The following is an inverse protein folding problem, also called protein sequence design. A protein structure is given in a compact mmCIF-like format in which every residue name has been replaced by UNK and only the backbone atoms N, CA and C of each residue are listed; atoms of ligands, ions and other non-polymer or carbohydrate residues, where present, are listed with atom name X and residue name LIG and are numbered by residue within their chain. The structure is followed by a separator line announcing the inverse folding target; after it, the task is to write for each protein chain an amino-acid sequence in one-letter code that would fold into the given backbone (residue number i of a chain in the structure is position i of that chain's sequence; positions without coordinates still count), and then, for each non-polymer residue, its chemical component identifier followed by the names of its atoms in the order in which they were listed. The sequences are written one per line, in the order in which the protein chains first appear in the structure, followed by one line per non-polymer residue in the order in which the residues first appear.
data_IF_584476647705
#
_entry.id   IF_584476647705
#
_cell.length_a   1.000
_cell.length_b   1.000
_cell.length_c   1.000
_cell.angle_alpha   90.00
_cell.angle_beta   90.00
_cell.angle_gamma   90.00
#
_symmetry.space_group_name_H-M   'P 1'
#
loop_
_entity.id
_entity.type
_entity.pdbx_description
1 polymer ?
#
# COMPACT_ATOMS: atom_id res chain seq x y z
N UNK A 1 -50.88 33.16 -3.36
CA UNK A 1 -49.78 33.86 -3.56
C UNK A 1 -48.80 34.06 -2.84
N UNK A 2 -48.35 32.86 -2.69
CA UNK A 2 -47.46 32.80 -0.85
C UNK A 2 -46.90 31.05 -1.13
N UNK A 3 -46.17 30.83 -1.80
CA UNK A 3 -45.60 29.87 -1.27
C UNK A 3 -43.78 29.90 -2.20
N UNK A 4 -43.05 30.85 -2.71
CA UNK A 4 -41.81 31.24 -3.41
C UNK A 4 -40.75 31.61 -1.82
N UNK A 5 -41.16 31.88 -1.16
CA UNK A 5 -40.25 32.35 -0.06
C UNK A 5 -39.65 31.68 1.07
N UNK A 6 -40.60 30.17 1.15
CA UNK A 6 -40.49 29.36 2.03
C UNK A 6 -39.63 28.13 1.45
N UNK A 7 -39.46 28.06 0.39
CA UNK A 7 -38.26 27.00 -0.41
C UNK A 7 -37.47 27.59 -0.35
N UNK A 8 -37.00 28.66 -0.63
CA UNK A 8 -35.51 29.28 -0.55
C UNK A 8 -35.29 29.75 0.27
N UNK A 9 -36.07 29.88 2.05
CA UNK A 9 -35.28 29.55 3.36
C UNK A 9 -34.88 27.96 3.17
N UNK A 10 -35.75 27.47 3.32
CA UNK A 10 -35.34 25.76 3.69
C UNK A 10 -33.93 25.30 2.35
N UNK A 11 -34.32 25.27 1.62
CA UNK A 11 -33.05 25.38 0.50
C UNK A 11 -31.67 25.83 1.22
N UNK A 12 -31.53 27.15 1.42
CA UNK A 12 -30.41 27.50 2.13
C UNK A 12 -30.43 27.11 3.20
N UNK A 13 -30.93 26.95 3.85
CA UNK A 13 -30.69 26.34 5.26
C UNK A 13 -29.84 24.78 4.91
N UNK A 14 -30.49 23.91 3.96
CA UNK A 14 -29.84 22.59 3.54
C UNK A 14 -29.06 22.75 2.83
N UNK A 15 -28.45 23.99 2.55
CA UNK A 15 -27.25 23.78 2.01
C UNK A 15 -26.41 24.65 2.60
N UNK A 16 -26.70 25.37 3.84
CA UNK A 16 -25.59 25.47 4.72
C UNK A 16 -25.29 24.45 5.59
N UNK A 17 -26.19 24.17 6.34
CA UNK A 17 -25.85 22.29 6.93
C UNK A 17 -25.30 20.96 6.38
N UNK A 18 -24.95 21.16 4.66
CA UNK A 18 -24.54 20.04 3.95
C UNK A 18 -22.96 20.75 3.85
N UNK A 19 -22.60 21.99 3.80
CA UNK A 19 -21.75 23.12 3.30
C UNK A 19 -20.94 22.69 4.33
N UNK A 20 -21.12 23.54 5.93
CA UNK A 20 -20.64 23.38 7.41
C UNK A 20 -19.83 22.38 7.63
N UNK A 21 -20.44 20.84 7.35
CA UNK A 21 -19.28 20.10 7.50
C UNK A 21 -18.83 19.41 6.91
N UNK A 22 -18.71 20.17 5.54
CA UNK A 22 -17.76 19.38 4.81
C UNK A 22 -16.60 20.72 4.34
N UNK A 23 -16.95 21.57 4.91
CA UNK A 23 -15.87 22.70 5.16
C UNK A 23 -14.86 21.88 6.42
N UNK A 24 -15.14 21.70 7.49
CA UNK A 24 -14.93 20.83 8.64
C UNK A 24 -14.23 19.69 8.69
N UNK A 25 -14.84 18.94 7.80
CA UNK A 25 -13.90 17.79 7.37
C UNK A 25 -12.72 18.21 6.64
N UNK A 26 -12.79 18.79 5.47
CA UNK A 26 -11.81 19.60 4.44
C UNK A 26 -10.69 20.34 5.57
N UNK A 27 -11.24 20.67 6.54
CA UNK A 27 -10.09 21.54 7.75
C UNK A 27 -9.38 20.07 8.59
N UNK A 28 -10.55 19.41 9.23
CA UNK A 28 -9.95 17.95 9.73
C UNK A 28 -8.97 17.79 9.30
N UNK A 29 -9.36 17.67 7.45
CA UNK A 29 -8.06 16.87 7.25
C UNK A 29 -7.22 17.43 6.40
N UNK A 30 -6.73 18.91 6.72
CA UNK A 30 -5.43 19.67 6.41
C UNK A 30 -4.46 19.24 7.55
N UNK A 31 -5.44 19.27 8.84
CA UNK A 31 -5.06 19.36 10.26
C UNK A 31 -4.63 17.86 10.92
N UNK A 32 -4.99 16.83 10.11
CA UNK A 32 -4.74 15.51 10.97
C UNK A 32 -2.81 15.14 10.56
N UNK A 33 -2.94 14.63 11.64
CA UNK A 33 -1.02 14.32 11.72
C UNK A 33 -1.58 12.84 10.42
N UNK A 34 -0.08 12.62 9.87
CA UNK A 34 0.10 12.01 8.71
C UNK A 34 0.12 12.47 7.48
N UNK A 35 0.19 11.71 6.59
CA UNK A 35 0.72 12.03 5.05
C UNK A 35 -0.46 12.57 4.25
N UNK A 36 0.17 13.82 4.10
CA UNK A 36 -0.59 14.91 3.20
C UNK A 36 -1.02 15.07 2.09
N UNK A 37 -0.47 14.08 1.33
CA UNK A 37 -0.89 13.51 -0.08
C UNK A 37 -0.08 14.50 -1.51
N UNK A 38 0.97 15.02 -0.76
CA UNK A 38 2.03 15.52 -1.54
C UNK A 38 3.39 15.08 -1.64
N UNK A 39 3.85 13.97 -1.32
CA UNK A 39 4.78 13.00 -1.10
C UNK A 39 3.87 11.68 -1.31
N UNK A 40 5.42 10.85 -1.94
CA UNK A 40 4.99 9.06 -2.31
C UNK A 40 4.40 8.76 -1.25
N UNK A 41 3.37 7.95 -1.28
CA UNK A 41 3.43 7.04 -0.67
C UNK A 41 3.04 5.55 -0.79
N UNK A 42 3.14 4.63 0.19
CA UNK A 42 3.04 3.47 -0.47
C UNK A 42 2.61 2.22 0.70
N UNK A 43 1.59 1.23 -0.08
CA UNK A 43 0.81 0.78 1.03
C UNK A 43 0.28 -0.41 0.50
N UNK A 44 0.66 -1.04 1.20
CA UNK A 44 0.73 -2.47 1.50
C UNK A 44 -0.68 -3.28 1.69
N UNK A 45 -1.34 -4.25 0.34
CA UNK A 45 -2.64 -4.51 0.71
C UNK A 45 -2.42 -6.12 0.47
N UNK A 46 -3.34 -6.73 2.25
CA UNK A 46 -2.97 -7.79 1.76
C UNK A 46 -4.32 -8.55 2.10
N UNK A 47 -5.02 -10.14 1.74
CA UNK A 47 -6.16 -10.50 1.95
C UNK A 47 -5.49 -11.79 2.74
N UNK A 48 -6.53 -11.52 3.91
CA UNK A 48 -6.14 -12.91 4.72
C UNK A 48 -7.21 -14.55 4.68
N UNK A 49 -7.32 -14.98 3.58
CA UNK A 49 -8.20 -16.46 3.93
C UNK A 49 -8.45 -17.03 4.63
N UNK A 50 -9.68 -17.38 4.73
CA UNK A 50 -9.83 -18.58 6.22
C UNK A 50 -9.16 -20.11 5.85
N UNK A 51 -8.79 -20.39 6.57
CA UNK A 51 -7.77 -21.75 7.12
C UNK A 51 -8.47 -22.81 6.04
N UNK A 52 -9.70 -22.89 5.72
CA UNK A 52 -10.96 -23.90 4.87
C UNK A 52 -10.66 -23.82 3.11
N UNK A 53 -10.21 -22.40 2.57
CA UNK A 53 -9.65 -22.37 1.27
C UNK A 53 -8.33 -22.24 0.93
N UNK A 54 -7.21 -23.31 0.78
CA UNK A 54 -6.18 -23.83 0.09
C UNK A 54 -5.55 -22.14 0.25
N UNK A 55 -4.39 -21.69 1.20
CA UNK A 55 -3.93 -21.00 1.99
C UNK A 55 -2.84 -20.31 0.56
N UNK A 56 -3.71 -19.46 -0.04
CA UNK A 56 -3.00 -18.15 -0.80
C UNK A 56 -3.71 -17.04 -0.41
N UNK A 57 -2.78 -16.37 0.73
CA UNK A 57 -2.84 -14.84 0.86
C UNK A 57 -2.09 -13.98 0.00
N UNK A 58 -3.08 -13.44 -0.60
CA UNK A 58 -2.63 -12.39 -1.77
C UNK A 58 -2.41 -11.40 -1.44
N UNK A 59 -0.96 -11.11 -1.99
CA UNK A 59 -0.42 -9.33 -1.65
C UNK A 59 0.00 -8.46 -2.27
N UNK A 60 -0.28 -7.12 -2.40
CA UNK A 60 0.04 -6.26 -3.45
C UNK A 60 1.05 -5.17 -2.75
N UNK A 61 1.87 -4.29 -3.30
CA UNK A 61 2.00 -3.00 -2.92
C UNK A 61 1.25 -2.24 -3.99
N UNK A 62 1.15 -0.53 -3.56
CA UNK A 62 0.50 0.27 -4.35
C UNK A 62 1.05 1.32 -3.65
N UNK A 63 2.09 1.95 -4.54
CA UNK A 63 2.84 2.74 -4.43
C UNK A 63 2.21 4.36 -5.24
N UNK A 64 2.08 5.12 -4.69
CA UNK A 64 1.20 6.33 -5.16
C UNK A 64 2.48 7.71 -5.27
N UNK A 65 2.45 8.43 -6.06
CA UNK A 65 3.42 9.63 -6.88
C UNK A 65 2.37 10.86 -6.82
N UNK A 66 1.61 11.34 -5.70
CA UNK A 66 0.58 12.85 -6.34
C UNK A 66 1.57 13.92 -6.87
N UNK A 67 2.63 13.93 -6.90
CA UNK A 67 3.69 15.20 -7.42
C UNK A 67 3.37 14.95 -8.95
N UNK A 68 3.14 14.30 -9.52
CA UNK A 68 3.42 13.48 -10.80
C UNK A 68 2.20 12.60 -11.38
N UNK A 69 1.09 12.06 -10.90
CA UNK A 69 0.07 11.54 -11.07
C UNK A 69 0.26 10.31 -11.42
N UNK A 70 1.58 9.39 -10.85
CA UNK A 70 1.81 7.99 -11.26
C UNK A 70 1.69 7.67 -10.14
N UNK A 71 1.42 6.19 -10.22
CA UNK A 71 1.53 5.05 -8.99
C UNK A 71 2.00 4.03 -10.04
N UNK A 72 2.19 2.84 -9.21
CA UNK A 72 2.62 1.48 -9.18
C UNK A 72 2.00 0.70 -8.24
N UNK A 73 1.14 -0.16 -9.29
CA UNK A 73 0.62 -1.32 -8.78
C UNK A 73 1.49 -2.91 -8.65
N UNK A 74 2.06 -3.09 -7.40
CA UNK A 74 3.00 -4.57 -7.58
C UNK A 74 2.23 -5.77 -7.08
N UNK A 75 1.81 -6.80 -7.57
CA UNK A 75 1.72 -7.75 -6.96
C UNK A 75 2.73 -9.18 -6.85
N UNK A 76 2.52 -9.39 -5.53
CA UNK A 76 3.62 -10.67 -5.16
C UNK A 76 2.95 -11.54 -4.60
N UNK A 77 3.56 -12.54 -5.26
CA UNK A 77 2.91 -14.43 -5.45
C UNK A 77 3.15 -14.66 -3.75
N UNK A 78 2.39 -15.29 -3.11
CA UNK A 78 1.98 -16.31 -1.79
C UNK A 78 3.41 -17.02 -1.58
N UNK A 79 4.22 -17.68 -2.54
CA UNK A 79 5.13 -18.04 -2.88
C UNK A 79 6.54 -17.82 -2.79
N UNK A 80 6.73 -16.41 -2.86
CA UNK A 80 7.81 -15.44 -3.07
C UNK A 80 8.40 -15.41 -1.66
N UNK A 81 10.07 -15.93 -1.31
CA UNK A 81 10.19 -15.60 -0.06
C UNK A 81 10.50 -14.04 0.22
N UNK A 82 10.37 -13.74 1.49
CA UNK A 82 10.51 -12.22 2.47
C UNK A 82 11.80 -12.53 2.94
N UNK A 83 12.47 -11.76 3.33
CA UNK A 83 13.59 -11.79 4.55
C UNK A 83 12.71 -10.80 5.63
N UNK A 84 12.72 -11.26 6.78
CA UNK A 84 12.09 -10.50 7.93
C UNK A 84 13.38 -10.31 8.53
N UNK A 85 13.02 -9.10 9.64
CA UNK A 85 13.13 -8.96 10.61
C UNK A 85 13.52 -9.29 11.89
N UNK A 86 14.52 -9.02 13.16
CA UNK A 86 14.50 -9.99 14.01
C UNK A 86 15.25 -11.16 14.00
N UNK A 87 15.66 -11.61 12.89
CA UNK A 87 16.42 -13.38 12.98
C UNK A 87 15.52 -14.45 12.78
N UNK A 88 14.28 -13.82 12.20
CA UNK A 88 13.85 -15.08 11.66
C UNK A 88 14.30 -15.57 10.08
N UNK A 89 14.91 -14.94 9.50
CA UNK A 89 15.58 -15.12 8.36
C UNK A 89 13.91 -15.18 7.21
N UNK A 90 14.43 -16.13 6.17
CA UNK A 90 12.84 -16.09 5.00
C UNK A 90 11.97 -16.91 5.10
N UNK A 91 10.82 -16.38 5.25
CA UNK A 91 9.28 -17.31 4.85
C UNK A 91 8.53 -16.71 3.59
N UNK A 92 7.95 -17.42 3.40
CA UNK A 92 7.14 -17.40 1.96
C UNK A 92 5.65 -16.16 2.49
N UNK A 93 5.56 -15.25 1.99
CA UNK A 93 5.03 -14.34 1.88
C UNK A 93 3.82 -14.31 2.28
N UNK A 94 3.02 -15.06 2.45
CA UNK A 94 1.39 -16.46 2.55
C UNK A 94 1.88 -16.04 3.74
N UNK A 95 2.98 -16.36 4.36
CA UNK A 95 2.71 -16.87 5.97
C UNK A 95 3.11 -15.53 7.07
N UNK A 96 3.97 -14.82 6.65
CA UNK A 96 4.49 -13.30 7.15
C UNK A 96 3.86 -13.02 8.05
N UNK A 97 2.04 -12.59 7.80
CA UNK A 97 1.45 -11.62 8.86
C UNK A 97 0.98 -13.20 9.39
N UNK A 98 0.56 -14.43 9.14
CA UNK A 98 0.57 -15.18 10.69
C UNK A 98 1.33 -15.38 11.36
N UNK A 99 2.82 -15.09 11.72
CA UNK A 99 4.04 -15.15 11.87
C UNK A 99 3.85 -14.14 13.67
N UNK A 100 3.71 -12.63 12.95
CA UNK A 100 3.70 -11.51 13.68
C UNK A 100 2.19 -11.37 14.65
N UNK A 101 1.00 -11.85 14.08
CA UNK A 101 -0.02 -12.11 14.77
C UNK A 101 -0.07 -13.16 15.49
N UNK A 102 0.78 -14.19 15.43
CA UNK A 102 0.59 -15.57 16.43
C UNK A 102 1.54 -14.84 17.65
N UNK A 103 2.51 -13.78 17.67
CA UNK A 103 3.05 -13.20 18.57
C UNK A 103 2.15 -12.16 19.52
N UNK A 104 1.92 -11.42 18.88
CA UNK A 104 1.44 -10.15 19.70
C UNK A 104 -0.24 -9.23 19.11
N UNK A 105 -0.79 -10.46 17.66
CA UNK A 105 -1.89 -10.08 17.52
C UNK A 105 -1.89 -9.31 16.22
N UNK A 106 -3.03 -9.12 15.34
CA UNK A 106 -2.71 -8.42 13.91
C UNK A 106 -2.25 -7.37 13.44
N UNK A 107 -2.20 -6.67 14.50
CA UNK A 107 -1.25 -5.45 14.44
C UNK A 107 0.30 -5.61 13.84
N UNK A 108 0.80 -6.87 14.95
CA UNK A 108 2.27 -6.73 14.72
C UNK A 108 2.29 -7.66 13.45
N UNK A 109 1.20 -8.83 12.81
CA UNK A 109 1.38 -9.62 11.90
C UNK A 109 1.36 -8.30 11.00
N UNK A 110 0.55 -7.15 10.58
CA UNK A 110 0.88 -6.53 9.74
C UNK A 110 1.99 -5.53 9.65
N UNK A 111 2.50 -5.25 10.61
CA UNK A 111 4.05 -4.56 10.73
C UNK A 111 5.32 -5.64 10.64
N UNK A 112 4.71 -6.65 10.65
CA UNK A 112 6.20 -7.74 10.51
C UNK A 112 6.14 -7.96 8.67
N UNK A 113 4.95 -8.11 8.14
CA UNK A 113 4.71 -7.88 7.01
C UNK A 113 5.49 -6.85 6.19
N UNK A 114 5.20 -5.12 6.79
CA UNK A 114 5.50 -4.01 6.05
C UNK A 114 7.10 -4.35 6.46
N UNK A 115 7.71 -4.66 7.55
CA UNK A 115 9.21 -4.60 7.33
C UNK A 115 9.68 -5.52 6.78
N UNK A 116 9.12 -6.55 6.51
CA UNK A 116 9.58 -7.32 5.67
C UNK A 116 9.99 -7.80 4.34
N UNK A 117 8.86 -6.94 4.01
CA UNK A 117 8.54 -6.10 2.30
C UNK A 117 9.53 -5.12 2.46
N UNK A 118 9.60 -4.12 3.28
CA UNK A 118 10.99 -3.47 3.10
C UNK A 118 12.05 -3.91 3.29
N UNK A 119 12.52 -4.44 3.82
CA UNK A 119 13.57 -5.70 3.55
C UNK A 119 14.03 -5.99 2.34
N UNK A 120 13.13 -6.77 2.06
CA UNK A 120 13.34 -7.87 0.86
C UNK A 120 13.19 -6.94 -0.36
N UNK A 121 12.60 -6.04 -0.35
CA UNK A 121 12.31 -4.88 -1.54
C UNK A 121 13.26 -3.71 -2.06
N UNK A 122 13.74 -3.29 -0.54
CA UNK A 122 14.54 -2.22 -0.89
C UNK A 122 13.51 -1.22 -0.78
N UNK A 123 12.59 -0.75 -0.47
CA UNK A 123 11.36 -0.13 -0.74
C UNK A 123 10.64 0.43 0.29
N UNK A 124 10.51 1.86 0.74
CA UNK A 124 9.67 2.59 2.20
C UNK A 124 8.40 2.22 1.79
N UNK A 125 8.20 1.31 3.05
CA UNK A 125 6.27 1.15 2.63
C UNK A 125 5.93 1.94 4.35
N UNK A 126 5.10 2.91 3.73
CA UNK A 126 4.29 3.56 4.76
C UNK A 126 3.20 2.95 5.59
N UNK A 127 2.54 2.25 5.03
CA UNK A 127 1.28 1.79 5.47
C UNK A 127 1.35 0.21 5.03
N UNK A 128 0.58 -0.46 5.56
CA UNK A 128 -0.66 -1.62 5.05
C UNK A 128 -1.89 -1.70 5.52
N UNK A 129 -3.09 -2.52 4.93
CA UNK A 129 -3.90 -3.09 4.67
C UNK A 129 -3.87 -4.02 4.45
N UNK A 130 -4.66 -5.16 6.29
CA UNK A 130 -5.04 -6.69 5.79
C UNK A 130 -6.71 -6.71 6.18
N UNK A 131 -7.24 -7.04 5.12
CA UNK A 131 -8.34 -7.67 5.13
C UNK A 131 -8.89 -9.44 5.44
N UNK A 132 -9.56 -9.22 6.43
CA UNK A 132 -10.28 -10.68 7.02
C UNK A 132 -11.39 -11.21 6.28
N UNK A 133 -11.32 -12.58 5.48
CA UNK A 133 -12.48 -12.96 4.49
C UNK A 133 -12.62 -12.39 3.21
N UNK A 134 -11.52 -12.03 2.82
CA UNK A 134 -11.46 -11.50 0.95
C UNK A 134 -12.66 -9.90 0.74
N UNK A 135 -12.21 -9.18 1.52
CA UNK A 135 -13.52 -8.02 1.60
C UNK A 135 -12.87 -7.06 -0.01
N UNK A 136 -11.73 -7.24 -0.37
CA UNK A 136 -11.01 -6.87 -2.12
C UNK A 136 -10.05 -8.07 -2.83
N UNK A 137 -10.66 -8.02 -4.12
CA UNK A 137 -9.88 -9.09 -4.27
C UNK A 137 -7.90 -8.22 -5.37
N UNK A 138 -7.20 -8.94 -4.84
CA UNK A 138 -6.23 -8.74 -5.28
C UNK A 138 -6.12 -8.91 -7.03
N UNK A 139 -5.83 -7.90 -7.85
CA UNK A 139 -5.76 -8.68 -9.37
C UNK A 139 -3.79 -8.83 -9.61
N UNK A 140 -4.20 -10.31 -10.40
CA UNK A 140 -2.47 -11.14 -10.40
C UNK A 140 -2.63 -10.58 -11.98
N UNK A 141 -3.84 -10.39 -12.08
CA UNK A 141 -3.13 -9.49 -14.43
C UNK A 141 -3.84 -8.51 -13.82
N UNK A 142 -2.87 -7.24 -15.30
CA UNK A 142 -3.09 -6.37 -15.63
C UNK A 142 -4.60 -5.85 -15.97
N UNK A 143 -5.29 -6.73 -16.59
CA UNK A 143 -6.53 -6.89 -17.13
C UNK A 143 -7.37 -6.66 -15.79
N UNK A 144 -7.51 -7.57 -14.49
CA UNK A 144 -8.09 -7.53 -13.83
C UNK A 144 -7.75 -6.47 -12.99
N UNK A 145 -6.62 -5.66 -12.64
CA UNK A 145 -6.47 -4.41 -12.05
C UNK A 145 -7.01 -3.04 -12.49
N UNK A 146 -7.09 -3.27 -13.80
CA UNK A 146 -8.19 -2.27 -14.64
C UNK A 146 -9.42 -2.40 -14.13
N UNK A 147 -10.08 -3.66 -14.60
CA UNK A 147 -11.39 -3.62 -13.83
C UNK A 147 -11.27 -3.01 -12.23
N UNK A 148 -10.54 -3.90 -11.48
CA UNK A 148 -10.41 -3.42 -10.04
C UNK A 148 -10.83 -1.55 -9.98
N UNK A 149 -9.68 -1.33 -10.50
CA UNK A 149 -9.95 0.14 -10.30
C UNK A 149 -10.78 1.04 -10.68
N UNK A 150 -11.11 0.24 -11.71
CA UNK A 150 -12.98 1.20 -12.64
C UNK A 150 -14.00 1.17 -11.36
N UNK A 151 -13.99 -0.08 -10.94
CA UNK A 151 -15.13 -0.35 -9.96
C UNK A 151 -15.20 0.29 -8.39
N UNK A 152 -13.88 0.30 -8.31
CA UNK A 152 -13.25 0.87 -6.76
C UNK A 152 -12.92 1.99 -6.73
N UNK A 153 -12.38 2.71 -8.19
CA UNK A 153 -12.17 4.38 -7.64
C UNK A 153 -12.51 5.44 -8.65
N UNK A 154 -13.96 4.60 -8.94
CA UNK A 154 -14.83 5.96 -9.54
C UNK A 154 -16.36 6.36 -8.69
N UNK A 155 -16.01 7.69 -8.86
CA UNK A 155 -17.33 8.45 -8.12
C UNK A 155 -18.17 8.34 -7.68
N UNK A 156 -18.96 7.13 -8.05
CA UNK A 156 -19.96 6.69 -7.71
C UNK A 156 -19.89 4.92 -7.28
N UNK A 157 -19.59 4.24 -8.10
CA UNK A 157 -19.20 2.97 -7.72
C UNK A 157 -17.75 2.69 -6.80
N UNK A 158 -17.03 3.55 -6.13
CA UNK A 158 -16.08 3.74 -5.56
C UNK A 158 -16.71 3.71 -4.14
N UNK A 159 -18.03 4.48 -4.25
CA UNK A 159 -18.41 4.76 -2.84
C UNK A 159 -18.68 3.30 -1.68
N UNK A 160 -18.89 2.48 -2.06
CA UNK A 160 -18.62 0.95 -1.49
C UNK A 160 -17.42 0.77 -1.12
N UNK A 161 -16.70 0.89 -1.64
CA UNK A 161 -15.11 0.62 -1.28
C UNK A 161 -14.77 1.93 -0.42
N UNK A 162 -14.71 2.87 -0.60
CA UNK A 162 -14.36 4.08 0.34
C UNK A 162 -14.95 3.61 1.35
N UNK A 163 -16.40 3.52 1.76
CA UNK A 163 -16.81 3.12 3.19
C UNK A 163 -16.20 2.09 3.29
N UNK A 164 -16.14 0.42 2.86
CA UNK A 164 -15.68 -0.49 3.88
C UNK A 164 -13.84 -0.03 4.31
N UNK A 165 -13.21 0.82 3.16
CA UNK A 165 -11.78 0.88 3.85
C UNK A 165 -11.54 1.67 5.44
N UNK A 166 -12.78 2.58 5.22
CA UNK A 166 -13.18 3.85 6.28
C UNK A 166 -13.75 2.70 7.32
N UNK A 167 -14.14 1.52 7.44
CA UNK A 167 -14.74 0.77 8.57
C UNK A 167 -13.77 0.21 9.32
N UNK A 168 -13.63 -0.12 10.33
CA UNK A 168 -12.60 -1.00 11.33
C UNK A 168 -12.21 -2.44 10.82
N UNK A 169 -13.20 -2.58 9.42
CA UNK A 169 -12.78 -4.84 9.76
C UNK A 169 -11.64 -4.69 8.47
N UNK A 170 -10.91 -3.96 8.94
CA UNK A 170 -9.51 -3.91 8.27
C UNK A 170 -9.16 -3.66 9.35
N UNK A 171 -7.72 -4.18 9.24
CA UNK A 171 -6.43 -4.17 9.97
C UNK A 171 -5.31 -3.06 9.46
N UNK A 172 -5.20 -2.05 9.92
CA UNK A 172 -4.66 -1.07 9.52
C UNK A 172 -3.65 -0.14 10.62
N UNK A 173 -2.51 0.39 10.22
CA UNK A 173 -2.07 1.17 10.66
C UNK A 173 -2.73 2.64 9.63
N UNK A 174 -3.16 2.89 8.70
CA UNK A 174 -3.63 3.93 8.20
C UNK A 174 -4.65 4.72 9.03
N UNK A 175 -4.69 5.73 9.37
CA UNK A 175 -5.58 6.68 9.81
C UNK A 175 -6.74 7.06 9.01
N UNK A 176 -7.92 7.34 9.67
CA UNK A 176 -8.72 8.17 8.80
C UNK A 176 -8.74 8.95 7.49
N UNK A 177 -7.73 10.09 7.87
CA UNK A 177 -7.55 11.13 6.72
C UNK A 177 -6.73 10.41 5.75
N UNK A 178 -5.62 10.02 6.08
CA UNK A 178 -4.44 8.58 5.19
C UNK A 178 -5.72 8.04 4.43
N UNK A 179 -6.63 7.38 5.08
CA UNK A 179 -7.36 6.08 3.78
C UNK A 179 -8.30 7.05 2.91
N UNK A 180 -8.66 8.20 2.96
CA UNK A 180 -9.52 9.47 2.75
C UNK A 180 -8.59 9.47 1.46
N UNK A 181 -7.66 10.81 1.53
CA UNK A 181 -6.73 10.73 0.86
C UNK A 181 -5.91 9.96 0.18
N UNK A 182 -5.84 8.43 0.63
CA UNK A 182 -5.42 7.75 -0.13
C UNK A 182 -6.63 7.39 -1.62
N UNK A 183 -7.85 7.05 -0.90
CA UNK A 183 -8.69 7.30 -1.80
C UNK A 183 -9.27 7.92 -3.23
N UNK A 184 -8.99 9.01 -2.54
CA UNK A 184 -9.13 10.51 -3.72
C UNK A 184 -8.01 10.61 -4.64
N UNK A 185 -6.45 10.39 -4.25
CA UNK A 185 -5.48 10.63 -4.91
C UNK A 185 -5.21 8.94 -5.77
N UNK A 186 -5.57 7.93 -5.47
CA UNK A 186 -5.91 6.89 -6.51
C UNK A 186 -6.44 6.95 -7.45
N UNK A 187 -8.11 7.35 -7.26
CA UNK A 187 -9.48 7.89 -7.93
C UNK A 187 -8.87 9.02 -8.92
N UNK A 188 -7.84 10.33 -8.91
CA UNK A 188 -7.45 10.81 -9.77
C UNK A 188 -6.20 10.63 -11.02
N UNK A 189 -5.52 9.54 -10.73
CA UNK A 189 -4.41 9.09 -11.25
C UNK A 189 -5.45 8.05 -12.61
N UNK A 190 -4.75 8.42 -13.46
CA UNK A 190 -5.67 7.66 -14.62
C UNK A 190 -4.66 6.41 -14.92
N UNK A 191 -5.94 5.49 -15.83
CA UNK A 191 -5.40 3.72 -15.36
C UNK A 191 -3.79 3.73 -16.75
N UNK A 192 -3.67 4.55 -17.60
CA UNK A 192 -2.32 4.79 -18.34
C UNK A 192 -1.14 5.19 -17.50
N UNK A 193 -1.40 5.88 -16.53
CA UNK A 193 -0.39 6.42 -15.27
C UNK A 193 -0.18 5.10 -14.39
N UNK A 194 -0.38 4.42 -14.55
CA UNK A 194 -0.43 3.09 -13.03
C UNK A 194 0.21 2.36 -14.19
N UNK A 195 1.39 1.79 -13.61
CA UNK A 195 2.13 0.33 -13.74
C UNK A 195 1.42 -0.14 -13.15
N UNK A 196 1.31 -1.87 -13.76
CA UNK A 196 1.02 -2.97 -13.49
C UNK A 196 2.55 -4.13 -13.11
N UNK A 197 2.91 -4.39 -12.61
CA UNK A 197 3.55 -4.96 -12.26
C UNK A 197 3.51 -6.32 -11.76
N UNK A 198 3.34 -7.81 -12.16
CA UNK A 198 3.40 -9.00 -11.42
C UNK A 198 5.12 -9.69 -11.16
N UNK A 199 5.83 -9.65 -9.84
CA UNK A 199 6.60 -9.54 -9.22
C UNK A 199 7.27 -10.92 -9.81
N UNK A 200 6.22 -12.09 -9.87
CA UNK A 200 6.41 -13.56 -10.40
C UNK A 200 6.72 -13.78 -11.77
N UNK A 201 6.51 -12.70 -12.83
CA UNK A 201 6.76 -12.68 -14.04
C UNK A 201 8.07 -11.93 -14.64
N UNK A 202 8.33 -11.07 -13.25
CA UNK A 202 9.75 -10.53 -13.32
C UNK A 202 10.56 -11.43 -13.81
N UNK A 203 12.07 -10.43 -14.22
CA UNK A 203 13.24 -11.26 -14.35
C UNK A 203 13.85 -10.56 -12.82
N UNK A 204 13.33 -10.40 -11.69
CA UNK A 204 13.53 -9.87 -10.20
C UNK A 204 13.48 -11.32 -9.37
N UNK A 205 13.02 -12.15 -10.18
CA UNK A 205 12.15 -13.33 -9.72
C UNK A 205 12.83 -14.88 -10.19
N UNK A 206 13.21 -15.59 -8.90
CA UNK A 206 13.73 -17.15 -9.69
C UNK A 206 13.09 -17.56 -8.97
N UNK A 207 13.09 -18.83 -9.30
CA UNK A 207 12.09 -20.60 -8.95
C UNK A 207 13.27 -20.82 -8.29
N UNK A 208 12.96 -21.52 -6.72
CA UNK A 208 13.95 -23.13 -6.66
C UNK A 208 13.12 -23.63 -5.92
N UNK A 209 13.21 -25.39 -5.89
CA UNK A 209 12.63 -26.16 -5.13
C UNK A 209 13.37 -26.33 -3.65
N UNK A 210 13.04 -26.54 -3.08
CA UNK A 210 13.59 -26.72 -1.20
C UNK A 210 13.82 -28.08 -1.46
N UNK A 211 14.66 -28.82 -0.41
CA UNK A 211 14.77 -30.10 0.15
C UNK A 211 13.47 -31.12 0.20
N UNK A 212 12.58 -30.52 0.68
CA UNK A 212 11.14 -30.86 0.55
C UNK A 212 10.10 -30.56 -0.13
N UNK A 213 10.83 -30.72 -1.39
CA UNK A 213 9.96 -30.81 -2.79
C UNK A 213 9.06 -29.38 -2.98
N UNK A 214 8.95 -28.74 -2.01
CA UNK A 214 8.58 -27.28 -2.12
C UNK A 214 9.07 -26.57 -3.25
N UNK A 215 7.92 -25.65 -3.99
CA UNK A 215 8.48 -24.58 -4.98
C UNK A 215 8.29 -23.34 -4.11
N UNK A 216 9.30 -22.28 -3.83
CA UNK A 216 9.34 -21.35 -3.59
C UNK A 216 10.18 -20.08 -4.04
N UNK A 217 10.00 -19.38 -4.03
CA UNK A 217 10.41 -17.90 -5.45
C UNK A 217 11.27 -17.37 -4.79
N UNK A 218 12.62 -16.55 -4.90
CA UNK A 218 13.72 -16.15 -4.51
C UNK A 218 13.53 -14.31 -5.12
N UNK A 219 13.74 -13.27 -4.73
CA UNK A 219 13.84 -12.08 -4.91
C UNK A 219 15.46 -12.00 -5.21
N UNK A 220 15.39 -11.37 -6.36
CA UNK A 220 17.11 -11.28 -6.85
C UNK A 220 17.16 -9.10 -6.36
N UNK A 221 17.51 -8.84 -5.51
CA UNK A 221 17.28 -7.75 -5.10
C UNK A 221 18.23 -6.86 -6.15
N UNK A 222 19.19 -6.94 -6.92
CA UNK A 222 20.19 -6.34 -7.55
C UNK A 222 19.23 -6.11 -8.81
N UNK A 223 18.64 -7.38 -9.64
CA UNK A 223 17.85 -7.10 -10.94
C UNK A 223 16.77 -6.60 -10.41
N UNK A 224 15.86 -6.17 -9.27
CA UNK A 224 14.93 -5.75 -9.00
C UNK A 224 15.22 -4.16 -8.42
N UNK A 225 15.89 -3.65 -7.95
CA UNK A 225 16.66 -2.58 -8.12
C UNK A 225 16.63 -2.21 -9.15
N UNK A 226 17.76 -2.45 -9.97
CA UNK A 226 17.66 -2.08 -11.21
C UNK A 226 16.76 -1.76 -12.25
N UNK A 227 15.60 -3.19 -12.14
CA UNK A 227 14.40 -2.76 -13.27
C UNK A 227 13.56 -1.81 -12.13
N UNK A 228 13.41 -1.61 -11.02
CA UNK A 228 12.35 -0.72 -10.07
C UNK A 228 13.05 0.32 -9.45
N UNK A 229 13.90 0.76 -9.78
CA UNK A 229 14.42 2.42 -9.10
C UNK A 229 13.86 3.50 -9.35
N UNK A 230 13.52 3.71 -10.49
CA UNK A 230 12.42 4.93 -10.85
C UNK A 230 10.89 4.67 -10.58
N UNK A 231 10.63 3.50 -10.12
CA UNK A 231 9.34 3.11 -9.89
C UNK A 231 8.71 3.31 -8.30
N UNK A 232 9.64 3.73 -7.25
CA UNK A 232 9.55 3.95 -6.23
C UNK A 232 9.93 5.42 -5.45
N UNK A 233 10.69 6.13 -6.22
CA UNK A 233 11.16 7.40 -5.65
C UNK A 233 10.32 8.81 -5.54
N UNK A 234 10.54 9.30 -4.65
CA UNK A 234 9.56 10.30 -4.33
C UNK A 234 10.35 11.56 -5.13
N UNK A 235 9.76 11.96 -6.14
CA UNK A 235 10.57 12.96 -7.27
C UNK A 235 10.76 14.31 -6.33
N UNK A 236 10.08 14.83 -4.97
CA UNK A 236 10.22 15.84 -4.49
C UNK A 236 11.89 15.68 -3.49
N UNK A 237 11.68 14.24 -2.83
CA UNK A 237 12.98 14.34 -2.27
C UNK A 237 14.34 14.49 -3.46
N UNK A 238 13.65 13.69 -4.56
CA UNK A 238 15.01 13.43 -5.62
C UNK A 238 15.23 15.07 -5.71
N UNK A 239 14.64 15.54 -6.09
CA UNK A 239 14.98 17.39 -6.73
C UNK A 239 15.37 17.81 -5.50
N UNK A 240 15.15 18.37 -4.11
CA UNK A 240 16.32 18.37 -3.11
C UNK A 240 18.09 18.44 -3.52
N UNK A 241 18.21 17.44 -3.69
CA UNK A 241 19.71 17.27 -4.19
C UNK A 241 20.53 16.88 -2.60
N UNK A 242 19.90 16.02 -1.82
CA UNK A 242 20.84 15.89 -0.81
C UNK A 242 21.71 14.47 -0.49
N UNK A 243 22.93 14.78 -0.36
CA UNK A 243 24.30 13.37 -0.41
C UNK A 243 23.66 13.14 1.21
N UNK A 244 23.39 11.51 1.29
CA UNK A 244 23.37 11.37 2.51
C UNK A 244 24.36 10.42 2.77
N UNK A 245 25.13 10.19 3.94
CA UNK A 245 26.01 8.74 3.84
C UNK A 245 25.75 8.42 4.93
N UNK A 246 25.63 6.71 5.26
CA UNK A 246 24.89 6.01 5.99
C UNK A 246 25.82 4.71 6.68
N UNK A 247 26.50 5.61 7.84
CA UNK A 247 27.10 4.55 9.07
C UNK A 247 26.64 3.82 9.75
N UNK A 248 27.17 2.34 10.13
CA UNK A 248 26.54 1.61 10.93
C UNK A 248 26.88 1.69 12.13
N UNK A 249 26.83 2.05 12.89
CA UNK A 249 27.01 2.34 13.96
C UNK A 249 26.33 1.14 15.50
N UNK A 250 25.43 0.31 15.14
CA UNK A 250 24.67 -1.26 15.76
C UNK A 250 25.57 -1.90 16.03
N UNK A 251 26.67 -2.03 15.24
CA UNK A 251 27.48 -3.31 15.07
C UNK A 251 26.96 -4.68 14.19
N UNK A 252 25.73 -4.61 14.30
CA UNK A 252 24.95 -5.46 13.17
C UNK A 252 25.20 -5.57 11.33
N UNK A 253 25.66 -6.88 11.41
CA UNK A 253 25.84 -6.96 9.90
C UNK A 253 24.60 -6.46 8.49
N UNK A 254 25.13 -6.02 7.73
CA UNK A 254 24.28 -5.46 6.81
C UNK A 254 22.99 -4.26 7.08
N UNK A 255 22.81 -4.01 8.26
CA UNK A 255 22.11 -3.11 8.46
C UNK A 255 22.08 -1.77 7.86
N UNK A 256 23.41 -0.86 8.08
CA UNK A 256 23.67 0.36 7.30
C UNK A 256 23.16 -0.31 5.55
N UNK A 257 23.73 -0.92 4.59
CA UNK A 257 23.25 -1.61 3.84
C UNK A 257 22.00 -1.63 3.37
N UNK A 258 20.86 -2.40 3.89
CA UNK A 258 19.39 -2.44 4.01
C UNK A 258 18.66 -0.63 4.01
N UNK A 259 19.43 0.06 4.95
CA UNK A 259 18.82 1.25 5.32
C UNK A 259 19.24 2.26 4.26
N UNK A 260 20.30 1.87 3.46
CA UNK A 260 20.89 2.66 2.37
C UNK A 260 20.26 2.54 1.05
N UNK A 261 19.60 1.18 1.07
CA UNK A 261 19.19 0.69 -0.44
C UNK A 261 17.48 1.50 -0.32
N UNK A 262 17.23 1.37 0.68
CA UNK A 262 16.05 2.00 1.44
C UNK A 262 15.76 3.52 0.69
N UNK A 263 16.74 4.56 1.37
CA UNK A 263 17.19 5.47 0.98
C UNK A 263 17.45 5.50 -0.69
N UNK A 264 17.91 5.02 -1.30
CA UNK A 264 18.47 4.79 -2.38
C UNK A 264 17.44 5.17 -3.50
N UNK A 265 16.25 4.01 -2.98
CA UNK A 265 15.45 4.07 -3.69
C UNK A 265 13.90 5.26 -3.76
N UNK A 266 14.31 5.40 -2.31
CA UNK A 266 13.30 6.57 -1.99
C UNK A 266 13.74 7.91 -2.80
N UNK A 267 15.05 8.46 -3.26
CA UNK A 267 15.43 9.37 -3.80
C UNK A 267 16.60 10.38 -3.23
#
# INVERSE_FOLDING_TARGET
MTDYRLTGIARKRFLLFTFIPLVLLMIYLKFSAGWHGDRRYTVVFHNIYPETESGENDLALVSLEPSSQRGIYLYISPKILLDLPYGYKTYPSSSVFRLGALESGDAAGGHLLQKSLELSLGVKIDAFVAAKNNWFDLSKKKGEFDNFKRDNFTLYKGLPFLFRLLTDKYVSNLNFSEKLRFFLKMRKIRLDQLEFVNLAESSSVYPEILPDKTEVWHIDQINFDHNNFSRFEDRLVRLEDISLEVENASGEEKVATLFARVLKNYG
#
